data_IF_523732850235
#
_entry.id   IF_523732850235
#
_cell.length_a   1.000
_cell.length_b   1.000
_cell.length_c   1.000
_cell.angle_alpha   90.00
_cell.angle_beta   90.00
_cell.angle_gamma   90.00
#
_symmetry.space_group_name_H-M   'P 1'
#
loop_
_entity.id
_entity.type
_entity.pdbx_description
1 polymer ?
#
# COMPACT_ATOMS: atom_id res chain seq x y z
N UNK A 1 34.91 -0.64 -11.37
CA UNK A 1 33.86 -0.34 -10.85
C UNK A 1 33.49 -1.99 -10.77
N UNK A 2 33.12 -2.21 -9.30
CA UNK A 2 32.91 -3.60 -8.84
C UNK A 2 31.07 -3.12 -8.67
N UNK A 3 30.69 -4.38 -9.47
CA UNK A 3 28.87 -4.30 -9.45
C UNK A 3 28.56 -4.30 -7.74
N UNK A 4 27.72 -3.76 -7.08
CA UNK A 4 27.07 -3.51 -6.00
C UNK A 4 25.94 -4.17 -6.82
N UNK A 5 25.64 -5.52 -5.85
CA UNK A 5 24.64 -6.05 -5.87
C UNK A 5 23.22 -5.46 -4.82
N UNK A 6 22.04 -4.81 -5.66
CA UNK A 6 21.29 -4.11 -4.58
C UNK A 6 19.85 -5.40 -4.39
N UNK A 7 19.79 -4.96 -2.90
CA UNK A 7 18.66 -5.72 -2.43
C UNK A 7 17.36 -5.89 -3.17
N UNK A 8 16.57 -7.05 -3.93
CA UNK A 8 15.58 -6.41 -4.82
C UNK A 8 14.70 -6.18 -4.11
N UNK A 9 14.30 -6.73 -2.92
CA UNK A 9 13.46 -6.05 -1.75
C UNK A 9 13.24 -4.83 -1.15
N UNK A 10 13.99 -4.10 -0.67
CA UNK A 10 14.24 -3.15 -0.30
C UNK A 10 13.46 -1.87 -0.64
N UNK A 11 12.27 -2.03 -1.50
CA UNK A 11 11.36 -1.05 -1.88
C UNK A 11 9.74 -1.70 -1.78
N UNK A 12 9.67 -3.12 -1.23
CA UNK A 12 8.74 -4.13 -0.97
C UNK A 12 7.84 -3.57 0.09
N UNK A 13 6.99 -3.73 -0.13
CA UNK A 13 6.04 -3.61 1.23
C UNK A 13 5.79 -4.58 2.15
N UNK A 14 5.37 -4.48 3.79
CA UNK A 14 5.90 -4.85 4.86
C UNK A 14 5.18 -6.21 4.45
N UNK A 15 5.56 -7.14 4.52
CA UNK A 15 4.20 -8.61 4.47
C UNK A 15 4.16 -8.75 5.73
N UNK A 16 2.83 -9.07 6.44
CA UNK A 16 2.11 -10.04 7.40
C UNK A 16 1.84 -10.71 7.05
N UNK A 17 1.91 -12.29 7.56
CA UNK A 17 2.44 -13.70 7.01
C UNK A 17 2.13 -13.70 5.68
N UNK A 18 1.07 -13.94 4.62
CA UNK A 18 0.52 -14.55 3.86
C UNK A 18 0.39 -12.95 2.56
N UNK A 19 0.23 -12.08 3.41
CA UNK A 19 -0.86 -11.02 2.65
C UNK A 19 0.23 -10.06 3.12
N UNK A 20 0.25 -8.46 2.55
CA UNK A 20 1.65 -7.78 2.21
C UNK A 20 0.09 -6.65 2.97
N UNK A 21 0.99 -5.71 3.93
CA UNK A 21 0.03 -4.60 4.65
C UNK A 21 -0.72 -3.95 3.79
N UNK A 22 -0.87 -3.75 2.70
CA UNK A 22 -1.15 -2.73 1.58
C UNK A 22 -3.08 -3.85 1.59
N UNK A 23 -2.64 -5.15 1.31
CA UNK A 23 -3.98 -6.23 0.82
C UNK A 23 -4.93 -6.43 2.00
N UNK A 24 -4.49 -5.95 3.48
CA UNK A 24 -4.96 -5.78 5.01
C UNK A 24 -5.93 -4.71 4.94
N UNK A 25 -5.16 -3.73 4.50
CA UNK A 25 -6.06 -1.91 4.90
C UNK A 25 -7.88 -2.36 4.12
N UNK A 26 -8.17 -2.91 2.90
CA UNK A 26 -9.60 -2.20 2.52
C UNK A 26 -10.06 -3.74 3.78
N UNK A 27 -9.84 -5.08 4.27
CA UNK A 27 -10.49 -5.69 5.07
C UNK A 27 -10.40 -4.65 6.43
N UNK A 28 -8.98 -3.97 6.96
CA UNK A 28 -9.73 -3.29 8.63
C UNK A 28 -10.80 -1.95 8.07
N UNK A 29 -10.87 -1.62 6.80
CA UNK A 29 -11.56 -1.08 6.50
C UNK A 29 -13.38 -1.05 6.59
N UNK A 30 -13.18 -2.25 6.05
CA UNK A 30 -14.74 -2.86 6.04
C UNK A 30 -14.77 -3.44 7.62
N UNK A 31 -14.03 -3.16 8.45
CA UNK A 31 -14.32 -3.91 9.75
C UNK A 31 -14.68 -3.39 10.50
N UNK A 32 -14.21 -1.84 10.61
CA UNK A 32 -14.53 -0.43 11.21
C UNK A 32 -16.10 0.06 10.74
N UNK A 33 -16.37 -0.41 9.44
CA UNK A 33 -17.65 0.27 9.00
C UNK A 33 -18.61 -1.16 9.72
N UNK A 34 -18.23 -2.60 9.12
CA UNK A 34 -19.60 -3.42 9.41
C UNK A 34 -19.26 -3.15 11.44
N UNK A 35 -18.62 -2.80 12.20
CA UNK A 35 -19.03 -2.40 13.36
C UNK A 35 -19.62 -1.16 13.71
N UNK A 36 -19.29 -0.05 12.79
CA UNK A 36 -20.16 1.40 13.11
C UNK A 36 -21.68 0.84 12.94
N UNK A 37 -22.10 0.23 11.80
CA UNK A 37 -23.41 0.06 11.40
C UNK A 37 -23.80 -0.96 11.39
N UNK A 38 -23.22 -2.28 12.69
CA UNK A 38 -23.72 -3.07 13.12
C UNK A 38 -24.58 -4.14 12.09
N UNK A 39 -23.85 -3.83 10.73
CA UNK A 39 -23.80 -5.04 10.10
C UNK A 39 -22.72 -5.81 9.70
N UNK A 40 -22.11 -6.08 10.90
CA UNK A 40 -20.40 -7.16 10.59
C UNK A 40 -20.69 -8.58 10.42
N UNK A 41 -21.48 -8.97 9.87
CA UNK A 41 -21.71 -10.51 9.68
C UNK A 41 -21.78 -9.93 8.07
N UNK A 42 -22.60 -9.36 7.33
CA UNK A 42 -22.42 -8.90 5.78
C UNK A 42 -21.33 -8.69 5.10
N UNK A 43 -20.77 -7.69 6.41
CA UNK A 43 -19.49 -6.84 5.73
C UNK A 43 -18.29 -7.97 5.72
N UNK A 44 -18.25 -8.98 6.75
CA UNK A 44 -17.12 -10.07 6.46
C UNK A 44 -17.22 -10.76 5.65
N UNK A 45 -18.41 -10.61 4.68
CA UNK A 45 -17.95 -11.95 3.49
C UNK A 45 -17.73 -10.70 2.40
N UNK A 46 -18.68 -9.47 2.25
CA UNK A 46 -18.04 -8.50 1.70
C UNK A 46 -16.58 -8.07 1.86
N UNK A 47 -15.94 -8.40 2.96
CA UNK A 47 -14.34 -8.33 2.79
C UNK A 47 -13.64 -9.52 2.27
N UNK A 48 -14.11 -10.75 2.09
CA UNK A 48 -13.08 -11.35 1.57
C UNK A 48 -13.43 -11.42 -0.14
N UNK A 49 -14.35 -10.90 -0.90
CA UNK A 49 -14.43 -10.26 -2.31
C UNK A 49 -13.98 -9.67 -2.33
N UNK A 50 -14.18 -8.05 -1.85
CA UNK A 50 -13.25 -7.30 -2.03
C UNK A 50 -11.56 -7.70 -1.76
N UNK A 51 -11.09 -7.88 -0.66
CA UNK A 51 -9.57 -8.34 -1.07
C UNK A 51 -9.20 -9.27 -2.27
N UNK A 52 -9.96 -10.18 -2.63
CA UNK A 52 -9.43 -11.14 -3.63
C UNK A 52 -9.63 -9.89 -4.43
N UNK A 53 -10.40 -8.90 -4.99
CA UNK A 53 -10.31 -8.27 -6.11
C UNK A 53 -9.36 -7.35 -6.36
N UNK A 54 -9.43 -6.85 -4.82
CA UNK A 54 -7.98 -5.84 -4.95
C UNK A 54 -6.46 -6.39 -5.08
N UNK A 55 -6.64 -7.81 -4.41
CA UNK A 55 -5.31 -8.80 -4.89
C UNK A 55 -5.55 -8.67 -6.47
N UNK A 56 -6.68 -9.19 -6.93
CA UNK A 56 -6.54 -9.27 -8.49
C UNK A 56 -5.92 -8.18 -9.29
N UNK A 57 -6.67 -7.14 -9.02
CA UNK A 57 -6.20 -5.68 -9.47
C UNK A 57 -4.75 -5.36 -8.97
N UNK A 58 -4.12 -5.82 -8.09
CA UNK A 58 -2.65 -5.58 -7.39
C UNK A 58 -1.61 -6.52 -8.26
N UNK A 59 -2.10 -7.46 -8.65
CA UNK A 59 -1.29 -7.80 -9.55
C UNK A 59 -1.08 -7.96 -11.26
N UNK A 60 -2.69 -7.14 -11.41
CA UNK A 60 -2.17 -6.97 -13.29
C UNK A 60 -1.90 -5.23 -13.03
N UNK A 61 -2.01 -4.69 -12.08
CA UNK A 61 -2.03 -3.37 -12.15
C UNK A 61 0.04 -2.78 -12.01
N UNK A 62 0.33 -1.81 -12.46
CA UNK A 62 1.76 -1.32 -12.24
C UNK A 62 2.54 -1.09 -10.81
N UNK A 63 3.24 -1.70 -10.38
CA UNK A 63 3.95 -1.53 -9.02
C UNK A 63 3.52 0.15 -8.86
N UNK A 64 2.93 0.81 -7.33
CA UNK A 64 2.72 1.90 -7.39
C UNK A 64 1.35 2.60 -8.02
N UNK A 65 0.55 1.96 -8.99
CA UNK A 65 -0.75 2.64 -9.20
C UNK A 65 -1.31 3.01 -8.43
N UNK A 66 -1.87 2.35 -7.03
CA UNK A 66 -2.29 2.74 -5.94
C UNK A 66 -1.78 3.98 -5.14
N UNK A 67 -0.54 3.82 -5.19
CA UNK A 67 0.31 5.37 -4.82
C UNK A 67 0.26 6.28 -5.45
N UNK A 68 0.04 6.07 -6.73
CA UNK A 68 -0.73 6.98 -7.71
C UNK A 68 -1.54 7.88 -7.81
N UNK A 69 -2.56 6.85 -7.42
CA UNK A 69 -4.25 7.11 -7.19
C UNK A 69 -4.27 8.00 -5.57
N UNK A 70 -3.57 7.60 -4.84
CA UNK A 70 -3.78 8.35 -3.81
C UNK A 70 -3.19 9.30 -3.73
N UNK A 71 -1.67 10.01 -4.69
CA UNK A 71 -1.52 11.18 -4.75
C UNK A 71 -2.79 11.91 -5.33
N UNK A 72 -2.93 11.13 -6.34
CA UNK A 72 -4.12 12.24 -7.41
C UNK A 72 -5.01 13.16 -6.41
N UNK A 73 -5.89 11.93 -5.30
CA UNK A 73 -6.75 12.28 -4.70
C UNK A 73 -6.07 13.14 -3.16
N UNK A 74 -4.92 13.95 -3.41
CA UNK A 74 -4.38 14.69 -2.41
C UNK A 74 -3.91 13.93 -0.64
N UNK A 75 -4.31 12.18 -0.65
CA UNK A 75 -4.06 11.68 0.45
C UNK A 75 -2.40 11.12 0.87
N UNK A 76 -1.83 10.88 -0.35
CA UNK A 76 -0.16 10.64 -0.36
C UNK A 76 0.37 12.05 -0.92
N UNK A 77 1.03 12.50 -0.06
CA UNK A 77 2.47 13.68 -0.89
C UNK A 77 3.60 12.60 -0.98
N UNK A 78 3.78 12.69 -2.53
CA UNK A 78 4.82 12.36 -3.13
C UNK A 78 6.09 13.07 -3.28
N UNK A 79 6.23 14.37 -2.95
CA UNK A 79 7.22 14.70 -2.50
C UNK A 79 7.50 14.68 -0.69
N UNK A 80 8.35 13.85 -1.00
CA UNK A 80 9.28 13.53 0.33
C UNK A 80 9.56 14.63 1.31
N UNK A 81 10.24 14.64 2.55
CA UNK A 81 10.45 15.84 3.61
C UNK A 81 11.81 16.83 2.81
N UNK A 82 12.16 16.77 1.70
CA UNK A 82 13.30 17.34 1.41
C UNK A 82 12.42 17.76 -0.45
N UNK A 83 12.78 18.89 -1.18
CA UNK A 83 12.34 19.41 -1.87
C UNK A 83 12.87 18.84 -3.13
N UNK A 84 13.96 17.69 -2.98
CA UNK A 84 15.39 17.74 -3.77
C UNK A 84 16.22 16.73 -3.25
N UNK A 85 16.09 15.54 -3.57
CA UNK A 85 17.26 14.44 -3.69
C UNK A 85 18.51 14.41 -3.11
N UNK A 86 19.06 15.94 -4.05
CA UNK A 86 20.59 16.28 -3.35
C UNK A 86 20.43 17.06 -2.10
N UNK A 87 19.33 16.97 -1.60
CA UNK A 87 20.01 17.81 0.26
C UNK A 87 20.61 16.80 1.14
N UNK A 88 20.73 15.82 0.28
CA UNK A 88 21.29 15.02 1.40
C UNK A 88 22.71 14.37 0.98
N UNK A 89 23.26 15.84 0.61
CA UNK A 89 24.70 15.16 0.30
C UNK A 89 25.69 16.96 0.80
N UNK A 90 24.56 17.47 1.61
CA UNK A 90 25.53 18.72 1.63
C UNK A 90 25.43 18.77 3.67
N UNK A 91 25.27 17.58 3.46
CA UNK A 91 25.17 17.18 5.42
C UNK A 91 25.66 16.33 5.92
N UNK A 92 27.01 15.99 5.29
CA UNK A 92 27.59 14.62 5.39
C UNK A 92 29.26 15.24 5.70
#
# INVERSE_FOLDING_TARGET
MTPVKMPKNIDAPMQMAFWEIDEVAPMIGLLALGILTGTLTYMFILMFVVTKLYQRYKTTARRGAVLHLLWWHGIYNAGGRWKNGQARLFIS
#
